data_IF_482077669204
#
_entry.id   IF_482077669204
#
_cell.length_a   1.000
_cell.length_b   1.000
_cell.length_c   1.000
_cell.angle_alpha   90.00
_cell.angle_beta   90.00
_cell.angle_gamma   90.00
#
_symmetry.space_group_name_H-M   'P 1'
#
loop_
_entity.id
_entity.type
_entity.pdbx_description
1 polymer ?
#
# COMPACT_ATOMS: atom_id res chain seq x y z
N UNK A 1 13.48 -0.99 6.76
CA UNK A 1 12.23 -1.83 7.40
C UNK A 1 11.86 -3.13 7.91
N UNK A 2 11.18 -3.87 8.32
CA UNK A 2 10.83 -5.06 7.88
C UNK A 2 9.50 -5.26 7.68
N UNK A 3 9.59 -6.62 6.41
CA UNK A 3 8.36 -6.55 5.43
C UNK A 3 7.35 -6.88 6.24
N UNK A 4 7.52 -7.91 7.28
CA UNK A 4 6.18 -8.30 7.97
C UNK A 4 5.66 -6.89 8.86
N UNK A 5 6.04 -6.15 9.27
CA UNK A 5 5.55 -4.39 9.73
C UNK A 5 5.25 -3.67 8.58
N UNK A 6 5.67 -3.73 7.22
CA UNK A 6 4.61 -2.79 5.70
C UNK A 6 4.21 -3.53 5.71
N UNK A 7 3.89 -5.01 5.19
CA UNK A 7 2.36 -5.97 5.09
C UNK A 7 1.61 -5.34 5.82
N UNK A 8 1.54 -5.65 7.48
CA UNK A 8 0.85 -5.51 8.26
C UNK A 8 0.30 -4.23 8.00
N UNK A 9 0.47 -2.83 8.00
CA UNK A 9 0.47 -1.39 7.74
C UNK A 9 -0.93 -1.45 6.49
N UNK A 10 0.14 -2.03 5.43
CA UNK A 10 -1.21 -1.79 4.22
C UNK A 10 -2.02 -2.89 4.31
N UNK A 11 -1.73 -3.99 4.95
CA UNK A 11 -3.42 -4.56 5.57
C UNK A 11 -4.09 -4.36 6.29
N UNK A 12 -3.80 -3.09 7.22
CA UNK A 12 -4.69 -2.66 8.22
C UNK A 12 -5.38 -1.59 7.57
N UNK A 13 -4.74 -0.80 6.88
CA UNK A 13 -5.09 0.30 5.58
C UNK A 13 -6.15 -0.52 4.95
N UNK A 14 -6.00 -1.58 3.88
CA UNK A 14 -6.82 -1.95 3.21
C UNK A 14 -8.34 -2.50 4.05
N UNK A 15 -8.14 -2.99 5.38
CA UNK A 15 -9.07 -4.06 5.76
C UNK A 15 -10.29 -2.36 6.16
N UNK A 16 -9.47 -1.67 6.61
CA UNK A 16 -10.15 -0.38 6.91
C UNK A 16 -10.81 0.29 5.94
N UNK A 17 -10.78 0.15 4.69
CA UNK A 17 -11.42 0.69 3.38
C UNK A 17 -12.54 -0.41 3.40
N UNK A 18 -12.16 -1.69 3.65
CA UNK A 18 -13.50 -2.95 3.75
C UNK A 18 -14.36 -2.76 4.78
N UNK A 19 -14.17 -1.99 5.60
CA UNK A 19 -15.15 -1.78 6.85
C UNK A 19 -14.61 -3.18 7.67
N UNK A 20 -13.62 -3.16 7.91
CA UNK A 20 -12.76 -4.39 9.00
C UNK A 20 -12.28 -5.39 8.20
N UNK A 21 -13.01 -5.94 6.76
CA UNK A 21 -12.68 -7.33 6.38
C UNK A 21 -10.90 -7.66 5.99
N UNK A 22 -10.61 -8.41 6.53
CA UNK A 22 -9.00 -9.04 6.23
C UNK A 22 -8.84 -10.30 5.68
N UNK A 23 -10.11 -10.63 5.25
CA UNK A 23 -9.64 -12.06 4.43
C UNK A 23 -9.81 -11.47 2.84
N UNK A 24 -8.29 -11.58 2.23
CA UNK A 24 -7.88 -10.76 1.50
C UNK A 24 -6.79 -11.27 1.13
N UNK A 25 -6.51 -11.33 -0.08
CA UNK A 25 -5.36 -12.22 -0.33
C UNK A 25 -4.09 -11.27 -0.94
N UNK A 26 -2.62 -11.33 -0.39
CA UNK A 26 -1.62 -10.54 -1.09
C UNK A 26 -2.03 -10.43 -2.49
N UNK A 27 -1.99 -11.33 -3.39
CA UNK A 27 -2.29 -11.49 -4.53
C UNK A 27 -3.28 -10.91 -5.32
N UNK A 28 -4.53 -10.84 -4.70
CA UNK A 28 -5.54 -9.62 -4.88
C UNK A 28 -5.49 -8.51 -5.50
N UNK A 29 -5.92 -8.15 -6.59
CA UNK A 29 -5.95 -6.71 -7.32
C UNK A 29 -6.59 -5.93 -6.25
N UNK A 30 -6.07 -4.76 -6.33
CA UNK A 30 -6.77 -3.67 -5.69
C UNK A 30 -8.27 -3.16 -5.93
N UNK A 31 -8.44 -3.13 -7.18
CA UNK A 31 -9.62 -3.14 -7.99
C UNK A 31 -10.18 -4.30 -7.49
N UNK A 32 -10.05 -5.69 -7.59
CA UNK A 32 -10.66 -6.55 -6.89
C UNK A 32 -11.06 -6.63 -5.43
N UNK A 33 -10.93 -5.69 -4.92
CA UNK A 33 -10.89 -5.52 -2.89
C UNK A 33 -12.47 -4.77 -3.18
N UNK A 34 -12.36 -3.45 -4.51
CA UNK A 34 -13.39 -2.38 -4.98
C UNK A 34 -12.82 -1.46 -4.23
N UNK A 35 -11.84 -1.19 -4.22
CA UNK A 35 -10.64 0.07 -4.34
C UNK A 35 -10.75 0.35 -5.50
N UNK A 36 -11.14 1.97 -5.63
CA UNK A 36 -11.48 2.76 -6.09
C UNK A 36 -9.97 3.50 -6.50
N UNK A 37 -9.29 4.32 -7.80
CA UNK A 37 -8.09 5.00 -7.78
C UNK A 37 -8.13 5.89 -6.49
N UNK A 38 -9.44 7.01 -6.27
CA UNK A 38 -9.75 7.66 -4.74
C UNK A 38 -8.77 7.03 -3.99
N UNK A 39 -9.52 5.73 -3.56
CA UNK A 39 -9.28 4.85 -2.34
C UNK A 39 -7.41 4.17 -2.54
N UNK A 40 -7.39 4.06 -3.40
CA UNK A 40 -5.61 3.70 -4.12
C UNK A 40 -4.91 5.31 -3.62
N UNK A 41 -5.30 6.09 -3.87
CA UNK A 41 -4.54 7.45 -3.58
C UNK A 41 -4.26 7.88 -1.97
N UNK A 42 -5.80 7.55 -1.51
CA UNK A 42 -6.01 7.69 -0.31
C UNK A 42 -5.00 7.36 0.72
N UNK A 43 -5.02 5.80 0.19
CA UNK A 43 -4.35 4.88 0.29
C UNK A 43 -2.68 4.72 0.84
N UNK A 44 -2.16 5.33 0.09
CA UNK A 44 -0.74 5.64 -0.55
C UNK A 44 -0.67 6.54 0.27
N UNK A 45 -1.40 7.88 0.44
CA UNK A 45 -0.83 9.08 1.43
C UNK A 45 -0.71 8.18 2.65
N UNK A 46 -1.77 7.68 3.15
CA UNK A 46 -1.49 7.81 4.60
C UNK A 46 -0.87 6.67 4.83
N UNK A 47 -0.22 5.89 3.72
CA UNK A 47 1.09 4.69 4.29
C UNK A 47 2.33 5.64 4.11
N UNK A 48 2.55 6.89 3.37
CA UNK A 48 3.61 7.79 2.92
C UNK A 48 3.68 8.76 4.31
N UNK A 49 2.78 8.73 5.26
CA UNK A 49 2.56 9.70 6.40
C UNK A 49 3.28 8.75 7.46
N UNK A 50 2.04 7.34 7.32
CA UNK A 50 2.42 6.23 8.69
C UNK A 50 4.01 6.04 8.78
N UNK A 51 4.33 5.60 7.77
CA UNK A 51 5.77 5.08 7.28
C UNK A 51 6.90 6.25 7.44
N UNK A 52 6.24 7.62 8.01
CA UNK A 52 7.00 8.48 7.13
C UNK A 52 7.72 8.86 6.47
N UNK A 53 7.59 7.96 4.69
CA UNK A 53 8.30 8.14 4.19
C UNK A 53 8.32 10.02 3.21
N UNK A 54 8.20 11.00 3.74
CA UNK A 54 8.24 11.79 3.76
C UNK A 54 9.34 12.37 2.38
N UNK A 55 10.08 11.26 1.68
CA UNK A 55 11.15 11.60 0.53
C UNK A 55 10.72 11.08 -0.48
N UNK A 56 9.76 10.53 -0.84
CA UNK A 56 9.25 9.81 -2.00
C UNK A 56 9.51 11.25 -3.13
N UNK A 57 10.60 10.98 -3.99
CA UNK A 57 10.71 11.12 -5.88
C UNK A 57 9.68 10.91 -6.62
N UNK A 58 9.18 11.91 -7.36
CA UNK A 58 8.01 11.55 -8.12
C UNK A 58 8.50 10.45 -8.95
N UNK A 59 9.61 9.87 -8.99
CA UNK A 59 9.13 8.44 -9.59
C UNK A 59 8.50 7.23 -8.80
N UNK A 60 9.45 6.91 -7.26
CA UNK A 60 8.71 6.15 -6.67
C UNK A 60 6.90 6.34 -5.87
N UNK A 61 6.61 8.09 -6.05
CA UNK A 61 5.37 8.01 -6.36
C UNK A 61 5.02 7.23 -7.50
N UNK A 62 5.23 7.39 -8.45
CA UNK A 62 4.82 6.54 -9.88
C UNK A 62 5.32 5.34 -9.68
N UNK A 63 5.54 4.30 -9.04
CA UNK A 63 5.86 3.19 -9.01
C UNK A 63 4.88 2.54 -7.83
N UNK A 64 5.01 3.43 -6.86
CA UNK A 64 4.01 3.19 -5.69
C UNK A 64 1.75 3.21 -6.56
N UNK A 65 1.69 4.33 -7.32
CA UNK A 65 0.72 4.46 -8.49
C UNK A 65 0.35 3.10 -9.28
N UNK A 66 1.69 2.44 -9.60
CA UNK A 66 1.38 1.44 -10.46
C UNK A 66 1.23 -0.04 -10.02
N UNK A 67 1.26 0.22 -8.50
CA UNK A 67 0.81 -1.38 -7.77
C UNK A 67 -0.53 -1.50 -8.10
N UNK A 68 -0.84 -3.16 -8.49
CA UNK A 68 -1.93 -3.43 -8.94
C UNK A 68 -2.15 -4.09 -7.90
N UNK A 69 -1.91 -4.82 -7.14
CA UNK A 69 -1.40 -5.92 -5.62
C UNK A 69 -1.61 -5.61 -4.50
N UNK A 70 -2.08 -6.12 -3.10
CA UNK A 70 -1.62 -5.73 -2.21
C UNK A 70 0.19 -6.06 -2.18
N UNK A 71 0.40 -7.38 -2.94
CA UNK A 71 1.88 -7.88 -2.75
C UNK A 71 2.80 -6.44 -3.29
N UNK A 72 2.93 -6.13 -4.31
CA UNK A 72 2.76 -5.23 -5.20
C UNK A 72 3.51 -3.92 -4.60
N UNK A 73 2.07 -3.52 -3.74
CA UNK A 73 2.16 -2.39 -3.05
C UNK A 73 2.90 -2.11 -1.64
N UNK A 74 2.95 -3.15 -0.87
CA UNK A 74 4.06 -4.12 0.17
C UNK A 74 5.06 -4.00 -0.36
N UNK A 75 5.65 -4.56 -1.71
CA UNK A 75 7.36 -4.37 -2.05
C UNK A 75 7.73 -3.31 -2.68
N UNK A 76 7.19 -2.70 -3.21
CA UNK A 76 7.52 -1.13 -3.77
C UNK A 76 7.70 -0.65 -2.60
N UNK A 77 7.10 -0.60 -0.91
CA UNK A 77 7.08 -0.11 0.14
C UNK A 77 8.61 -0.39 0.62
N UNK A 78 8.62 -1.79 0.67
CA UNK A 78 9.69 -1.98 1.04
C UNK A 78 11.13 -1.72 -0.13
N UNK A 79 11.28 -1.90 -0.53
CA UNK A 79 12.29 -1.50 -1.80
C UNK A 79 12.19 -0.04 -1.45
N UNK A 80 11.57 1.27 -1.14
CA UNK A 80 11.78 2.41 -1.05
C UNK A 80 12.16 2.49 0.35
N UNK A 81 11.70 1.75 1.53
CA UNK A 81 12.30 1.95 2.54
C UNK A 81 13.62 1.02 3.24
N UNK A 82 13.96 0.85 2.02
CA UNK A 82 15.52 -0.31 2.30
C UNK A 82 16.86 1.14 2.08
N UNK A 83 16.39 1.84 0.69
CA UNK A 83 17.10 3.40 0.88
C UNK A 83 17.24 4.26 2.39
#
# INVERSE_FOLDING_TARGET
MNRQAVRAVVHRHISRLLDGRSDFDDNTSLEQLGLDREDIEELIFHLEDELKLTAFTAEEDRLLKSARTVNDLSQILLEIGRD
#
